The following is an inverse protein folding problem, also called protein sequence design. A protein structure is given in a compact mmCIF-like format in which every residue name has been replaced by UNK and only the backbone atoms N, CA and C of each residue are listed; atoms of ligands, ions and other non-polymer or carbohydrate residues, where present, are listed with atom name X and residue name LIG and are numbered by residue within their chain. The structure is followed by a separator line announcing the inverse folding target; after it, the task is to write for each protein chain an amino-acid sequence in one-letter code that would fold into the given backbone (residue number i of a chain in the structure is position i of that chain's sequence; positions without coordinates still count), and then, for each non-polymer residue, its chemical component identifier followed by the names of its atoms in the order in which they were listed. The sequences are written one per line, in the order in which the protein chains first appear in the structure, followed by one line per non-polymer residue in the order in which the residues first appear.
data_IF_766833656855
#
_entry.id   IF_766833656855
#
_cell.length_a   1.000
_cell.length_b   1.000
_cell.length_c   1.000
_cell.angle_alpha   90.00
_cell.angle_beta   90.00
_cell.angle_gamma   90.00
#
_symmetry.space_group_name_H-M   'P 1'
#
loop_
_entity.id
_entity.type
_entity.pdbx_description
1 polymer ?
#
# COMPACT_ATOMS: atom_id res chain seq x y z
N UNK A 1 11.61 24.62 4.83
CA UNK A 1 10.83 23.51 3.90
C UNK A 1 10.15 23.96 2.24
N UNK A 2 10.21 23.34 1.32
CA UNK A 2 9.65 23.99 0.60
C UNK A 2 7.96 23.69 0.56
N UNK A 3 7.46 24.65 0.58
CA UNK A 3 5.80 24.18 0.36
C UNK A 3 5.09 23.04 0.38
N UNK A 4 5.42 21.92 -1.07
CA UNK A 4 5.23 20.96 -1.50
C UNK A 4 5.58 19.63 -0.56
N UNK A 5 6.54 19.49 -0.02
CA UNK A 5 7.09 18.92 1.09
C UNK A 5 5.90 19.07 2.10
N UNK A 6 5.38 20.13 2.70
CA UNK A 6 4.93 20.38 4.39
C UNK A 6 3.72 19.96 3.80
N UNK A 7 2.87 20.29 2.72
CA UNK A 7 1.50 19.54 2.06
C UNK A 7 1.59 18.13 1.73
N UNK A 8 2.56 17.26 1.60
CA UNK A 8 3.54 16.37 1.04
C UNK A 8 2.81 15.37 2.41
N UNK A 9 4.14 16.02 3.79
CA UNK A 9 4.00 15.77 5.30
C UNK A 9 2.49 15.33 5.98
N UNK A 10 1.71 16.42 5.39
CA UNK A 10 0.57 16.53 6.08
C UNK A 10 -0.63 15.24 5.34
N UNK A 11 -0.38 15.09 4.18
CA UNK A 11 -1.52 13.88 2.87
C UNK A 11 -0.85 12.89 3.83
N UNK A 12 0.63 12.68 3.71
CA UNK A 12 1.06 11.10 4.26
C UNK A 12 0.03 10.77 5.71
N UNK A 13 0.17 11.93 6.07
CA UNK A 13 -0.39 11.88 8.15
C UNK A 13 -1.58 11.64 8.24
N UNK A 14 -2.38 12.07 7.15
CA UNK A 14 -3.69 11.55 7.03
C UNK A 14 -3.67 10.70 6.17
N UNK A 15 -3.26 9.78 5.43
CA UNK A 15 -3.20 8.53 4.64
C UNK A 15 -2.96 7.47 5.32
N UNK A 16 -2.11 7.94 6.48
CA UNK A 16 -1.69 7.06 7.87
C UNK A 16 -2.80 6.27 8.68
N UNK A 17 -3.28 7.90 9.22
CA UNK A 17 -4.48 7.63 10.05
C UNK A 17 -6.11 6.85 9.27
N UNK A 18 -6.08 7.01 8.08
CA UNK A 18 -7.14 5.85 7.35
C UNK A 18 -6.62 4.33 6.59
N UNK A 19 -5.06 4.55 6.72
CA UNK A 19 -4.50 3.02 6.77
C UNK A 19 -4.33 2.24 8.16
N UNK A 20 -4.09 2.54 9.16
CA UNK A 20 -4.97 2.42 10.61
C UNK A 20 -6.42 2.09 11.06
N UNK A 21 -6.94 2.94 10.42
CA UNK A 21 -8.59 2.26 10.52
C UNK A 21 -9.23 1.37 9.54
N UNK A 22 -8.45 1.24 8.17
CA UNK A 22 -8.55 0.12 7.50
C UNK A 22 -7.75 -1.11 8.42
N UNK A 23 -6.74 -1.40 8.78
CA UNK A 23 -6.21 -2.47 9.25
C UNK A 23 -6.95 -2.89 10.72
N UNK A 24 -7.35 -2.17 11.21
CA UNK A 24 -8.79 -2.31 12.51
C UNK A 24 -9.33 -3.08 11.79
N UNK A 25 -10.08 -2.54 10.80
CA UNK A 25 -11.44 -3.59 10.09
C UNK A 25 -10.96 -4.96 9.42
N UNK A 26 -9.38 -4.82 8.77
CA UNK A 26 -8.99 -6.04 8.27
C UNK A 26 -8.96 -6.72 9.63
N UNK A 27 -8.35 -6.95 10.45
CA UNK A 27 -8.29 -7.50 11.79
C UNK A 27 -9.37 -7.71 11.76
N UNK A 28 -10.62 -7.25 12.34
CA UNK A 28 -12.02 -7.55 12.75
C UNK A 28 -12.88 -8.59 11.72
N UNK A 29 -12.20 -8.38 10.12
CA UNK A 29 -13.37 -9.20 8.78
C UNK A 29 -11.92 -10.44 9.06
N UNK A 30 -10.70 -10.63 9.48
CA UNK A 30 -10.05 -11.41 9.09
C UNK A 30 -10.35 -13.27 9.92
N UNK A 31 -11.17 -13.22 11.03
CA UNK A 31 -11.63 -14.63 11.32
C UNK A 31 -12.98 -14.95 10.52
N UNK A 32 -13.22 -14.60 9.87
CA UNK A 32 -14.73 -14.56 9.39
C UNK A 32 -14.31 -14.94 7.55
N UNK A 33 -13.43 -14.20 7.19
CA UNK A 33 -13.49 -13.79 5.50
C UNK A 33 -12.57 -14.33 5.23
N UNK A 34 -11.75 -15.19 4.31
CA UNK A 34 -10.36 -15.30 3.52
C UNK A 34 -9.87 -14.10 3.19
N UNK A 35 -8.54 -13.25 3.61
CA UNK A 35 -7.44 -12.73 3.41
C UNK A 35 -7.51 -12.17 1.71
N UNK A 36 -7.67 -13.03 0.73
CA UNK A 36 -7.68 -12.51 -0.50
C UNK A 36 -9.38 -11.99 -0.91
N UNK A 37 -10.36 -12.16 -0.13
CA UNK A 37 -11.38 -11.90 -0.05
C UNK A 37 -11.82 -10.18 0.06
N UNK A 38 -10.72 -10.46 1.36
CA UNK A 38 -10.88 -8.90 2.09
C UNK A 38 -10.06 -7.96 1.16
N UNK A 39 -8.85 -8.34 1.03
CA UNK A 39 -7.86 -7.95 -0.39
C UNK A 39 -9.13 -7.66 -1.74
N UNK A 40 -9.63 -8.80 -2.50
CA UNK A 40 -10.64 -7.69 -3.53
C UNK A 40 -11.48 -7.18 -3.33
N UNK A 41 -12.18 -7.12 -1.64
CA UNK A 41 -13.49 -5.97 -1.65
C UNK A 41 -12.51 -5.13 -1.42
N UNK A 42 -11.64 -4.81 -0.62
CA UNK A 42 -10.90 -3.50 -0.27
C UNK A 42 -10.48 -2.68 -1.14
N UNK A 43 -9.68 -3.23 -1.95
CA UNK A 43 -9.76 -2.86 -4.03
C UNK A 43 -10.75 -2.03 -4.46
N UNK A 44 -11.90 -3.01 -4.07
CA UNK A 44 -13.48 -2.75 -5.14
C UNK A 44 -13.54 -1.18 -4.43
N UNK A 45 -13.95 -1.28 -3.32
CA UNK A 45 -14.41 -0.44 -2.76
C UNK A 45 -13.53 1.02 -2.38
N UNK A 46 -12.02 0.36 -2.75
CA UNK A 46 -11.19 1.36 -2.68
C UNK A 46 -11.04 2.25 -4.11
N UNK A 47 -11.73 2.02 -4.82
CA UNK A 47 -11.61 2.78 -6.01
C UNK A 47 -12.53 3.73 -5.60
N UNK A 48 -13.66 4.11 -5.16
CA UNK A 48 -13.99 5.39 -4.62
C UNK A 48 -13.55 6.82 -4.38
N UNK A 49 -12.76 6.98 -3.86
CA UNK A 49 -11.95 8.34 -3.63
C UNK A 49 -11.37 8.45 -4.53
N UNK A 50 -10.98 7.95 -5.48
CA UNK A 50 -10.15 8.05 -6.94
C UNK A 50 -11.06 8.29 -8.21
N UNK A 51 -12.14 7.47 -8.05
CA UNK A 51 -13.20 8.36 -8.94
C UNK A 51 -14.13 8.92 -8.65
N UNK A 52 -14.24 9.52 -7.36
CA UNK A 52 -14.83 11.08 -7.18
C UNK A 52 -14.19 12.25 -7.54
N UNK A 53 -12.72 11.85 -7.19
CA UNK A 53 -11.64 12.89 -7.52
C UNK A 53 -11.52 12.79 -9.19
N UNK A 54 -11.82 12.23 -9.89
CA UNK A 54 -11.71 11.70 -11.29
C UNK A 54 -12.79 12.89 -11.93
N UNK A 55 -13.99 12.18 -11.31
CA UNK A 55 -15.61 12.95 -11.60
C UNK A 55 -15.06 14.49 -11.49
N UNK A 56 -14.89 14.84 -9.86
CA UNK A 56 -14.66 16.13 -9.54
C UNK A 56 -13.33 17.18 -10.70
N UNK A 57 -12.28 16.58 -11.13
CA UNK A 57 -11.67 16.91 -12.30
C UNK A 57 -11.79 16.73 -13.51
N UNK A 58 -13.30 16.03 -13.93
CA UNK A 58 -13.44 15.82 -15.13
C UNK A 58 -11.96 15.18 -15.89
N UNK A 59 -11.10 14.20 -15.04
CA UNK A 59 -9.70 14.06 -15.61
C UNK A 59 -10.12 12.15 -16.17
N UNK A 60 -11.07 11.54 -16.60
CA UNK A 60 -11.65 10.73 -17.07
C UNK A 60 -10.92 10.17 -18.50
N UNK A 61 -10.46 11.01 -19.65
CA UNK A 61 -9.77 11.21 -20.43
C UNK A 61 -8.34 10.67 -20.47
N UNK A 62 -7.42 10.80 -19.23
CA UNK A 62 -6.32 10.17 -18.72
C UNK A 62 -6.29 8.59 -19.30
N UNK A 63 -7.59 8.13 -18.45
CA UNK A 63 -7.66 6.08 -18.50
C UNK A 63 -6.92 5.43 -19.29
N UNK A 64 -7.55 6.34 -20.59
CA UNK A 64 -7.13 5.08 -21.91
C UNK A 64 -5.34 5.00 -22.01
N UNK A 65 -4.22 5.86 -21.52
CA UNK A 65 -2.86 6.24 -21.54
C UNK A 65 -2.66 5.10 -20.36
N UNK A 66 -3.34 4.30 -19.83
CA UNK A 66 -2.34 3.35 -19.00
C UNK A 66 -2.78 2.19 -19.95
N UNK A 67 -3.15 1.91 -20.98
CA UNK A 67 -3.54 0.95 -21.67
C UNK A 67 -1.71 1.24 -22.86
N UNK A 68 -1.18 2.15 -22.98
CA UNK A 68 0.07 2.29 -23.36
C UNK A 68 0.76 0.99 -22.72
N UNK A 69 1.65 -0.07 -23.48
CA UNK A 69 2.27 -1.30 -23.14
C UNK A 69 3.50 -0.67 -21.98
N UNK A 70 3.99 0.02 -22.03
CA UNK A 70 5.15 0.50 -21.16
C UNK A 70 4.44 0.87 -19.72
N UNK A 71 2.93 1.63 -19.60
CA UNK A 71 2.78 2.18 -18.12
C UNK A 71 1.48 0.54 -17.97
N UNK A 72 0.90 -0.09 -19.09
CA UNK A 72 0.37 -1.05 -18.51
C UNK A 72 1.36 -2.10 -17.88
N UNK A 73 2.54 -2.39 -18.28
CA UNK A 73 3.77 -2.95 -17.84
C UNK A 73 3.76 -3.03 -16.28
N UNK A 74 4.38 -1.50 -15.86
CA UNK A 74 4.63 -0.52 -14.46
C UNK A 74 3.12 -1.17 -13.58
N UNK A 75 1.96 -0.91 -14.26
CA UNK A 75 0.76 -0.98 -13.58
C UNK A 75 0.87 -2.38 -12.73
N UNK A 76 0.93 -3.45 -13.59
CA UNK A 76 0.50 -5.15 -13.52
C UNK A 76 2.14 -5.14 -12.60
N UNK A 77 3.14 -4.72 -12.60
CA UNK A 77 4.33 -5.51 -11.70
C UNK A 77 3.92 -4.20 -10.21
N UNK A 78 3.39 -3.01 -10.18
CA UNK A 78 2.42 -2.15 -9.22
C UNK A 78 1.69 -2.86 -8.39
N UNK A 79 0.59 -3.24 -9.38
CA UNK A 79 -0.53 -4.19 -8.57
C UNK A 79 -0.35 -5.39 -7.90
N UNK A 80 0.88 -6.30 -8.63
CA UNK A 80 1.11 -7.15 -8.04
C UNK A 80 2.31 -7.73 -6.66
N UNK A 81 2.82 -6.46 -6.94
CA UNK A 81 3.48 -6.03 -5.63
C UNK A 81 2.54 -5.76 -4.67
N UNK A 82 1.72 -5.10 -5.09
CA UNK A 82 0.45 -4.77 -3.80
C UNK A 82 -0.60 -5.81 -3.44
N UNK A 83 -0.71 -6.96 -4.28
CA UNK A 83 -1.18 -8.36 -3.70
C UNK A 83 -0.15 -9.04 -2.89
N UNK A 84 0.73 -8.89 -3.99
CA UNK A 84 1.65 -9.92 -2.26
C UNK A 84 1.89 -9.25 -1.41
N UNK A 85 1.96 -7.59 -0.85
CA UNK A 85 1.92 -6.92 0.28
C UNK A 85 0.32 -7.27 0.98
N UNK A 86 -0.85 -7.00 0.80
CA UNK A 86 -1.48 -7.24 1.42
C UNK A 86 -1.61 -8.29 1.40
N UNK A 87 -1.52 -9.33 1.18
CA UNK A 87 -1.66 -10.99 1.31
C UNK A 87 -0.72 -11.04 2.70
N UNK A 88 0.56 -10.83 2.65
CA UNK A 88 1.51 -10.64 3.42
C UNK A 88 1.33 -9.88 4.99
N UNK A 89 0.83 -8.75 4.88
CA UNK A 89 0.33 -7.86 5.92
C UNK A 89 -0.95 -8.42 6.46
N UNK A 90 -1.84 -8.62 5.98
CA UNK A 90 -3.30 -8.80 6.55
C UNK A 90 -3.19 -10.07 7.09
N UNK A 91 -2.33 -11.33 6.50
CA UNK A 91 -2.13 -12.32 7.39
C UNK A 91 -1.25 -12.28 8.50
N UNK A 92 -0.63 -11.34 8.56
CA UNK A 92 0.47 -10.63 9.72
C UNK A 92 -0.75 -10.38 10.58
N UNK A 93 -1.80 -9.41 10.41
CA UNK A 93 -2.84 -8.68 11.10
C UNK A 93 -3.55 -9.67 12.09
N UNK A 94 -3.91 -10.87 11.39
CA UNK A 94 -4.89 -11.97 12.18
C UNK A 94 -3.65 -12.66 13.10
N UNK A 95 -2.56 -12.77 12.87
CA UNK A 95 -1.33 -13.80 13.18
C UNK A 95 -0.55 -13.65 14.79
N UNK A 96 -0.23 -11.99 14.38
CA UNK A 96 0.61 -11.27 15.76
C UNK A 96 -0.10 -10.14 16.00
N UNK A 97 0.44 -9.79 17.32
CA UNK A 97 -0.17 -7.99 17.43
C UNK A 97 -0.47 -7.17 17.20
N UNK A 98 -0.92 -6.41 16.38
CA UNK A 98 -1.22 -5.45 15.98
C UNK A 98 -0.13 -4.09 15.70
N UNK A 99 0.29 -3.59 16.61
CA UNK A 99 1.03 -3.15 17.31
C UNK A 99 2.29 -3.18 16.42
N UNK A 100 2.96 -4.63 16.91
CA UNK A 100 3.80 -5.41 16.22
C UNK A 100 3.92 -5.49 14.64
N UNK A 101 3.10 -5.86 14.24
CA UNK A 101 2.80 -5.74 12.79
C UNK A 101 3.03 -4.38 12.10
N UNK A 102 2.42 -3.11 12.73
CA UNK A 102 2.37 -1.72 12.68
C UNK A 102 4.00 -1.63 12.34
N UNK A 103 4.42 -1.98 13.77
CA UNK A 103 5.98 -1.39 13.92
C UNK A 103 6.62 -1.87 12.74
N UNK A 104 6.97 -3.80 13.13
CA UNK A 104 7.42 -3.80 11.65
C UNK A 104 6.95 -3.09 10.21
N UNK A 105 5.88 -2.66 9.86
CA UNK A 105 5.22 -2.13 8.89
C UNK A 105 6.27 -0.77 8.54
N UNK A 106 6.94 -0.54 9.96
CA UNK A 106 7.43 1.03 9.60
C UNK A 106 8.92 1.31 8.97
N UNK A 107 9.19 -0.50 8.69
CA UNK A 107 10.06 -0.72 7.52
C UNK A 107 9.99 0.07 6.22
N UNK A 108 9.00 0.31 5.59
CA UNK A 108 8.97 1.09 4.41
C UNK A 108 9.87 2.00 4.15
N UNK A 109 10.09 2.99 4.66
CA UNK A 109 11.29 4.12 4.42
C UNK A 109 12.37 3.73 4.15
N UNK A 110 13.06 2.67 5.24
CA UNK A 110 14.21 1.68 4.73
C UNK A 110 14.51 1.49 3.05
N UNK A 111 13.17 0.49 3.02
CA UNK A 111 12.82 -0.03 1.47
C UNK A 111 12.77 1.16 0.63
N UNK A 112 11.82 1.98 0.59
CA UNK A 112 12.14 3.13 -0.39
C UNK A 112 12.96 3.90 -0.61
N UNK A 113 14.16 4.12 0.70
CA UNK A 113 15.37 4.77 0.22
C UNK A 113 16.02 3.80 -0.36
N UNK A 114 16.17 2.77 -0.13
CA UNK A 114 17.24 1.81 -0.53
C UNK A 114 17.03 1.40 -2.31
N UNK A 115 15.48 1.47 -2.38
CA UNK A 115 15.01 1.29 -3.82
C UNK A 115 14.99 2.15 -4.63
N UNK A 116 15.33 3.39 -4.34
CA UNK A 116 14.86 4.76 -4.81
C UNK A 116 16.18 4.26 -5.15
N UNK A 117 17.43 4.11 -4.86
CA UNK A 117 19.22 4.23 -6.02
C UNK A 117 18.55 3.68 -7.03
N UNK A 118 19.02 2.61 -7.20
CA UNK A 118 18.29 1.58 -8.34
C UNK A 118 17.63 1.68 -9.44
N UNK A 119 16.30 2.41 -8.82
CA UNK A 119 15.01 2.62 -10.06
C UNK A 119 14.85 4.26 -10.68
N UNK A 120 15.47 4.74 -9.41
CA UNK A 120 15.42 6.37 -9.91
C UNK A 120 16.69 7.25 -10.24
N UNK A 121 17.64 6.67 -9.87
CA UNK A 121 18.85 6.92 -10.03
C UNK A 121 19.44 7.91 -9.02
N UNK A 122 18.66 7.76 -7.82
CA UNK A 122 18.97 8.96 -6.40
C UNK A 122 19.97 8.21 -6.16
N UNK A 123 21.07 9.78 -5.72
CA UNK A 123 22.19 9.37 -5.03
C UNK A 123 22.03 9.50 -3.58
N UNK A 124 22.82 8.65 -2.70
CA UNK A 124 21.59 8.35 -1.11
C UNK A 124 22.97 8.52 -0.61
N UNK A 125 23.51 9.94 0.09
CA UNK A 125 24.53 10.06 1.05
C UNK A 125 24.81 8.90 1.80
N UNK A 126 25.72 9.45 2.81
CA UNK A 126 26.03 8.23 3.80
C UNK A 126 25.30 8.22 4.80
N UNK A 127 24.54 9.83 5.22
CA UNK A 127 24.03 9.72 6.21
C UNK A 127 22.41 8.90 5.99
N UNK A 128 21.77 8.72 4.74
CA UNK A 128 20.74 8.05 4.28
C UNK A 128 20.95 6.75 4.88
N UNK A 129 22.48 6.40 4.34
CA UNK A 129 22.37 4.55 4.46
C UNK A 129 23.07 4.22 6.03
N UNK A 130 23.46 5.58 6.44
CA UNK A 130 23.36 5.02 8.37
C UNK A 130 22.07 5.09 9.08
N UNK A 131 21.02 5.16 8.63
CA UNK A 131 19.51 5.72 9.10
C UNK A 131 19.19 4.38 8.54
N UNK A 132 19.26 4.14 7.30
CA UNK A 132 18.78 2.73 6.93
C UNK A 132 19.40 1.39 8.03
N UNK A 133 20.43 0.97 8.22
CA UNK A 133 21.63 0.80 8.91
C UNK A 133 20.50 0.37 10.40
N UNK A 134 20.91 1.86 11.07
CA UNK A 134 19.87 1.93 12.16
C UNK A 134 18.49 1.53 12.60
N UNK A 135 17.55 1.80 11.23
CA UNK A 135 16.42 1.70 11.00
C UNK A 135 16.21 -0.23 11.13
N UNK A 136 17.39 -0.71 9.94
CA UNK A 136 16.77 -2.31 10.46
C UNK A 136 17.26 -2.99 11.39
N UNK A 137 18.70 -2.26 12.16
CA UNK A 137 19.04 -3.33 13.50
C UNK A 137 17.65 -2.84 14.62
N UNK A 138 16.75 -2.09 14.44
CA UNK A 138 15.68 -1.69 15.03
C UNK A 138 13.98 -2.97 14.26
N UNK A 139 14.48 -2.88 13.70
CA UNK A 139 13.57 -3.82 13.03
C UNK A 139 13.84 -5.52 13.25
N UNK A 140 14.36 -5.69 13.52
CA UNK A 140 15.74 -7.16 13.99
C UNK A 140 15.64 -6.98 15.85
N UNK A 141 15.16 -5.85 16.47
CA UNK A 141 15.49 -5.48 17.64
C UNK A 141 14.13 -5.89 18.42
N UNK A 142 12.90 -5.56 17.43
CA UNK A 142 11.44 -6.10 17.65
C UNK A 142 11.56 -7.61 16.99
N UNK A 143 12.12 -7.90 15.83
CA UNK A 143 11.30 -9.21 15.81
C UNK A 143 11.97 -10.57 16.48
N UNK A 144 13.16 -9.77 17.37
CA UNK A 144 14.14 -10.97 17.73
C UNK A 144 14.12 -12.39 17.52
N UNK A 145 14.91 -12.20 16.12
CA UNK A 145 14.96 -14.07 15.35
C UNK A 145 15.65 -14.47 16.00
N UNK A 146 16.24 -14.46 17.34
CA UNK A 146 17.37 -15.90 17.59
C UNK A 146 16.53 -15.77 19.67
N UNK A 147 15.48 -15.71 19.57
CA UNK A 147 14.92 -15.63 21.16
C UNK A 147 13.43 -16.93 20.32
N UNK A 148 12.94 -17.47 21.59
CA UNK A 148 11.99 -18.20 22.09
C UNK A 148 10.41 -17.73 21.55
N UNK A 149 9.94 -16.04 21.51
CA UNK A 149 9.00 -15.57 21.19
C UNK A 149 9.17 -15.06 19.22
N UNK A 150 10.18 -15.43 18.59
CA UNK A 150 9.78 -15.42 17.22
C UNK A 150 9.14 -15.84 16.42
N UNK A 151 8.30 -15.45 15.71
CA UNK A 151 7.17 -15.99 15.11
C UNK A 151 7.46 -15.47 13.56
N UNK A 152 7.61 -16.59 12.57
CA UNK A 152 8.17 -16.92 11.51
C UNK A 152 6.49 -15.49 10.93
N UNK A 153 5.27 -15.22 11.08
CA UNK A 153 4.67 -14.41 10.71
C UNK A 153 5.26 -12.94 11.02
N UNK A 154 6.21 -12.63 11.52
CA UNK A 154 6.73 -11.22 11.80
C UNK A 154 7.35 -11.10 10.82
N UNK A 155 7.66 -12.17 9.86
CA UNK A 155 8.79 -11.72 8.69
C UNK A 155 7.37 -11.00 7.34
N UNK A 156 6.16 -11.92 7.70
CA UNK A 156 5.01 -10.97 7.02
C UNK A 156 4.97 -9.01 6.31
N UNK A 157 5.13 -8.83 7.60
CA UNK A 157 4.86 -7.24 7.53
C UNK A 157 6.34 -6.40 6.59
N UNK A 158 7.59 -7.21 7.24
CA UNK A 158 9.02 -6.50 6.53
C UNK A 158 8.83 -6.84 4.93
N UNK A 159 8.28 -7.82 4.52
CA UNK A 159 7.55 -8.48 2.83
C UNK A 159 6.56 -7.88 2.70
N UNK A 160 5.79 -7.39 2.80
CA UNK A 160 5.25 -6.27 3.03
C UNK A 160 5.17 -4.80 2.67
N UNK A 161 5.95 -4.44 3.62
CA UNK A 161 6.63 -3.03 3.51
C UNK A 161 7.50 -2.59 2.47
N UNK A 162 8.59 -3.39 1.73
CA UNK A 162 9.31 -4.08 0.81
C UNK A 162 8.19 -4.00 -0.31
N UNK A 163 7.14 -4.50 -0.64
CA UNK A 163 6.29 -4.54 -1.82
C UNK A 163 5.69 -3.25 -1.82
N UNK A 164 5.27 -2.89 -1.02
CA UNK A 164 4.48 -1.29 -0.98
C UNK A 164 5.69 -0.15 -0.90
N UNK A 165 7.00 -0.33 -1.13
CA UNK A 165 8.01 0.29 -0.99
C UNK A 165 8.17 0.25 -2.62
N UNK A 166 8.29 -0.90 -3.47
CA UNK A 166 7.96 -1.36 -4.59
C UNK A 166 7.47 -0.34 -5.51
N UNK A 167 6.20 -0.88 -4.95
CA UNK A 167 5.09 -0.29 -5.10
C UNK A 167 5.17 1.48 -5.56
N UNK A 168 5.19 1.69 -4.46
CA UNK A 168 5.18 3.63 -4.20
C UNK A 168 6.49 4.09 -5.28
N UNK A 169 7.64 3.50 -5.08
CA UNK A 169 8.52 3.92 -6.08
C UNK A 169 8.52 4.19 -7.69
N UNK A 170 7.59 3.44 -7.78
CA UNK A 170 7.21 3.08 -9.28
C UNK A 170 5.70 3.89 -9.77
N UNK A 171 5.42 4.69 -8.76
CA UNK A 171 4.76 5.96 -9.34
C UNK A 171 5.41 6.72 -10.20
N UNK A 172 6.58 7.23 -9.98
CA UNK A 172 7.36 8.07 -10.23
C UNK A 172 7.63 7.64 -11.99
N UNK A 173 7.80 6.54 -12.06
CA UNK A 173 7.66 6.01 -13.49
C UNK A 173 6.62 6.44 -14.36
N UNK A 174 5.39 7.00 -14.32
CA UNK A 174 4.16 7.79 -14.81
C UNK A 174 4.72 9.21 -15.32
N UNK A 175 4.25 9.89 -16.84
CA UNK A 175 4.20 10.97 -16.97
C UNK A 175 3.91 12.08 -16.13
N UNK A 176 4.01 13.18 -15.69
CA UNK A 176 4.05 14.07 -14.63
C UNK A 176 2.36 14.97 -15.14
N UNK A 177 2.31 14.76 -15.99
CA UNK A 177 1.07 15.14 -16.64
C UNK A 177 -0.51 14.19 -16.48
N UNK A 178 0.18 13.24 -15.91
CA UNK A 178 -0.70 12.03 -15.44
C UNK A 178 -1.73 12.12 -14.06
N UNK A 179 -3.16 12.19 -14.04
CA UNK A 179 -3.76 12.46 -13.11
C UNK A 179 -3.19 11.40 -11.76
N UNK A 180 -3.18 11.95 -10.94
CA UNK A 180 -3.21 11.02 -9.57
C UNK A 180 -4.26 9.94 -9.42
N UNK A 181 -5.31 10.82 -9.65
CA UNK A 181 -6.04 9.60 -9.51
C UNK A 181 -6.42 8.46 -10.60
N UNK A 182 -5.86 9.07 -11.26
CA UNK A 182 -6.00 8.05 -12.44
C UNK A 182 -4.98 6.76 -12.53
N UNK A 183 -4.06 7.06 -12.34
CA UNK A 183 -2.81 6.47 -11.45
C UNK A 183 -3.30 5.20 -10.65
N UNK A 184 -3.66 5.31 -9.23
CA UNK A 184 -4.63 5.03 -8.26
C UNK A 184 -5.64 3.77 -8.65
N UNK A 185 -6.82 4.53 -9.73
CA UNK A 185 -7.75 3.60 -10.33
C UNK A 185 -7.66 2.58 -10.76
N UNK A 186 -5.76 3.04 -12.04
CA UNK A 186 -5.78 1.79 -12.61
C UNK A 186 -5.24 0.87 -11.70
N UNK A 187 -4.48 1.41 -10.56
CA UNK A 187 -3.65 0.24 -9.51
C UNK A 187 -4.97 -0.36 -9.12
N UNK A 188 -5.87 0.01 -8.39
CA UNK A 188 -7.07 -0.49 -7.52
C UNK A 188 -7.84 -1.53 -8.85
N UNK A 189 -8.07 -1.27 -10.10
CA UNK A 189 -8.70 -2.46 -10.55
C UNK A 189 -8.16 -3.23 -10.82
N UNK A 190 -6.84 -3.28 -11.70
CA UNK A 190 -5.55 -4.50 -11.55
C UNK A 190 -5.47 -5.19 -10.27
N UNK A 191 -4.91 -4.34 -9.45
CA UNK A 191 -5.24 -5.42 -8.07
C UNK A 191 -6.39 -6.41 -7.51
N UNK A 192 -7.53 -5.09 -7.92
CA UNK A 192 -8.49 -6.06 -7.43
C UNK A 192 -8.64 -7.04 -8.10
N UNK A 193 -8.50 -7.15 -9.43
CA UNK A 193 -8.75 -8.22 -10.91
C UNK A 193 -7.55 -9.67 -10.22
N UNK A 194 -6.49 -9.35 -10.05
CA UNK A 194 -5.52 -10.32 -9.57
C UNK A 194 -6.31 -10.75 -7.98
N UNK A 195 -6.47 -9.59 -7.17
CA UNK A 195 -6.77 -10.97 -6.23
C UNK A 195 -7.97 -11.38 -6.09
N UNK A 196 -8.67 -11.21 -7.21
CA UNK A 196 -9.86 -12.01 -7.05
C UNK A 196 -9.94 -13.54 -7.67
N UNK A 197 -9.21 -13.11 -9.09
CA UNK A 197 -8.50 -14.51 -10.12
C UNK A 197 -8.06 -15.23 -8.78
N UNK A 198 -7.45 -14.90 -7.90
CA UNK A 198 -6.24 -15.27 -6.90
C UNK A 198 -7.21 -16.05 -5.95
N UNK A 199 -8.04 -15.32 -5.50
CA UNK A 199 -9.11 -15.64 -4.26
C UNK A 199 -9.74 -16.92 -5.56
N UNK A 200 -10.35 -16.83 -6.54
CA UNK A 200 -11.05 -18.11 -7.02
C UNK A 200 -10.29 -19.05 -7.66
N UNK A 201 -9.15 -18.96 -7.25
CA UNK A 201 -8.07 -20.63 -7.88
C UNK A 201 -7.99 -21.24 -6.67
N UNK A 202 -7.49 -20.26 -5.02
CA UNK A 202 -7.23 -20.51 -3.80
C UNK A 202 -8.08 -21.20 -2.93
N UNK A 203 -9.25 -19.98 -2.64
CA UNK A 203 -10.71 -20.17 -1.80
C UNK A 203 -11.66 -20.28 -2.14
N UNK A 204 -12.47 -20.52 -1.53
CA UNK A 204 -14.06 -20.77 -1.60
C UNK A 204 -14.47 -19.11 -1.18
N UNK A 205 -15.42 -18.23 -2.07
CA UNK A 205 -15.97 -17.03 -1.51
C UNK A 205 -16.78 -17.20 -0.20
N UNK A 206 -16.37 -16.63 0.56
CA UNK A 206 -17.35 -16.64 1.83
C UNK A 206 -18.71 -15.53 1.80
N UNK A 207 -19.94 -15.53 1.85
CA UNK A 207 -21.06 -14.74 1.59
C UNK A 207 -21.10 -13.95 2.83
N UNK A 208 -21.44 -12.74 2.06
CA UNK A 208 -21.65 -11.46 2.98
C UNK A 208 -22.97 -11.75 3.59
N UNK A 209 -23.50 -11.65 4.81
CA UNK A 209 -24.45 -12.28 5.67
C UNK A 209 -25.22 -11.22 6.21
N UNK A 210 -24.38 -10.31 7.09
CA UNK A 210 -24.63 -9.33 7.90
C UNK A 210 -24.31 -7.83 7.12
N UNK A 211 -25.24 -6.75 7.86
CA UNK A 211 -25.51 -5.50 7.07
C UNK A 211 -24.32 -4.72 7.73
N UNK A 212 -23.74 -5.03 9.06
CA UNK A 212 -22.69 -4.51 10.06
C UNK A 212 -21.39 -4.97 9.05
N UNK A 213 -20.87 -6.54 8.27
CA UNK A 213 -19.79 -6.42 7.67
C UNK A 213 -19.74 -5.62 6.18
N UNK A 214 -20.89 -6.02 5.51
CA UNK A 214 -21.00 -4.83 4.24
C UNK A 214 -21.14 -3.51 4.17
N UNK A 215 -21.44 -2.49 5.51
CA UNK A 215 -20.41 -1.65 6.27
C UNK A 215 -19.35 -1.93 6.22
N UNK A 216 -18.74 -2.50 7.20
CA UNK A 216 -17.33 -2.38 7.49
C UNK A 216 -16.67 -2.79 6.39
N UNK A 217 -16.84 -3.69 5.34
CA UNK A 217 -15.98 -3.69 4.49
C UNK A 217 -16.24 -2.53 3.29
N UNK A 218 -17.20 -1.51 3.15
CA UNK A 218 -17.35 -0.24 2.52
C UNK A 218 -16.32 0.11 3.04
N UNK A 219 -16.01 0.80 4.35
CA UNK A 219 -15.78 1.51 5.12
C UNK A 219 -14.16 0.99 5.15
N UNK A 220 -13.60 0.06 4.92
CA UNK A 220 -12.32 -0.82 4.46
C UNK A 220 -11.88 -0.18 3.44
N UNK A 221 -12.89 -0.36 2.29
CA UNK A 221 -12.69 -0.16 1.37
C UNK A 221 -11.93 1.76 0.83
N UNK A 222 -12.96 2.09 1.20
CA UNK A 222 -12.97 3.89 1.79
C UNK A 222 -11.79 4.37 2.05
N UNK A 223 -11.49 3.71 3.63
CA UNK A 223 -10.26 4.21 4.21
C UNK A 223 -9.09 3.90 3.34
N UNK A 224 -8.90 2.51 2.82
CA UNK A 224 -7.82 2.12 2.06
C UNK A 224 -7.42 2.35 1.07
N UNK A 225 -8.59 3.14 0.02
CA UNK A 225 -8.54 4.13 -1.10
C UNK A 225 -8.03 5.31 -0.88
N UNK A 226 -8.43 6.09 0.23
CA UNK A 226 -8.02 7.29 0.74
C UNK A 226 -6.27 7.32 1.00
N UNK A 227 -6.24 6.53 1.91
CA UNK A 227 -5.22 5.93 2.26
C UNK A 227 -4.15 6.04 0.87
N UNK A 228 -3.78 4.99 0.09
CA UNK A 228 -3.13 5.28 -1.27
C UNK A 228 -3.02 6.41 -1.99
N UNK A 229 -4.72 7.12 -2.08
CA UNK A 229 -4.93 8.39 -2.59
C UNK A 229 -3.64 9.76 -2.38
N UNK A 230 -3.54 9.65 -0.96
CA UNK A 230 -2.82 10.29 -0.12
C UNK A 230 -1.23 10.01 -0.36
N UNK A 231 -0.63 8.73 -0.60
CA UNK A 231 0.53 8.39 -0.76
C UNK A 231 1.07 8.91 -2.21
N UNK A 232 0.01 8.28 -3.14
CA UNK A 232 0.07 8.79 -4.34
C UNK A 232 0.54 10.27 -4.67
N UNK A 233 -0.44 10.60 -4.22
CA UNK A 233 -0.75 12.49 -4.23
C UNK A 233 1.25 13.22 -3.77
N UNK A 234 0.91 12.39 -2.33
CA UNK A 234 2.71 12.93 -1.63
C UNK A 234 3.99 12.69 -2.62
N UNK A 235 3.98 11.22 -2.96
CA UNK A 235 5.22 10.89 -3.41
C UNK A 235 5.12 11.81 -4.94
N UNK A 236 4.48 12.52 -5.60
CA UNK A 236 4.70 13.49 -6.65
C UNK A 236 4.45 14.70 -6.25
N UNK A 237 4.32 15.03 -5.33
CA UNK A 237 4.81 16.32 -4.74
C UNK A 237 5.89 16.24 -4.40
N UNK A 238 6.76 15.65 -3.36
CA UNK A 238 8.19 15.98 -3.10
C UNK A 238 8.70 14.33 -3.34
N UNK A 239 9.75 14.26 -3.07
CA UNK A 239 10.94 13.20 -3.64
C UNK A 239 10.23 11.95 -2.33
N UNK A 240 9.78 10.77 -2.69
CA UNK A 240 9.49 9.73 -1.91
C UNK A 240 10.41 9.84 -0.33
N UNK A 241 12.09 9.23 -0.62
CA UNK A 241 12.94 9.67 0.98
C UNK A 241 12.48 10.74 1.49
N UNK A 242 11.74 12.34 1.11
CA UNK A 242 12.24 13.11 2.06
C UNK A 242 10.62 12.81 2.60
N UNK A 243 9.51 12.46 2.44
CA UNK A 243 8.64 12.10 3.05
C UNK A 243 8.15 10.61 3.72
N UNK A 244 8.92 9.70 3.44
CA UNK A 244 8.55 8.40 4.11
C UNK A 244 9.62 8.65 5.09
#
# INVERSE_FOLDING_TARGET
MPRNVIIAIGVIFFGIIAFDMMGIIVRLLGDTYPILQIAAMRNFFGMIPALILLAHARQFAALPRLNQPRLHAINLLRSTSVVVAQLSFYTALTKIEFATAGALGFSGPIFITALSVPLLGHVVGVWRWSAIFIGFAGVLTIMQPFNDGFSAYMVLPVIAAFCYALSSILVRLYPQDMPSAAIQLGQQIMTCVLATLAMLVFFDPVAITGASDAGLIVMMGAFGGTGVMCLVIAYRLADPSSVS
#
